data_IF_210841409963
#
_entry.id   IF_210841409963
#
_cell.length_a   1.000
_cell.length_b   1.000
_cell.length_c   1.000
_cell.angle_alpha   90.00
_cell.angle_beta   90.00
_cell.angle_gamma   90.00
#
_symmetry.space_group_name_H-M   'P 1'
#
loop_
_entity.id
_entity.type
_entity.pdbx_description
1 polymer ?
#
# COMPACT_ATOMS: atom_id res chain seq x y z
N UNK A 1 -0.34 -4.52 14.70
CA UNK A 1 -1.18 -5.13 14.39
C UNK A 1 -1.17 -4.85 12.75
N UNK A 2 -1.43 -5.60 12.41
CA UNK A 2 -1.89 -5.97 10.41
C UNK A 2 -3.31 -5.81 10.38
N UNK A 3 -3.30 -5.01 9.23
CA UNK A 3 -4.26 -4.61 8.74
C UNK A 3 -5.89 -5.22 8.52
N UNK A 4 -5.69 -7.02 8.58
CA UNK A 4 -6.56 -7.72 8.77
C UNK A 4 -6.79 -8.14 9.92
N UNK A 5 -6.36 -8.23 10.86
CA UNK A 5 -6.79 -8.38 12.03
C UNK A 5 -7.74 -8.28 13.02
N UNK A 6 -8.48 -8.81 13.54
CA UNK A 6 -9.84 -8.15 14.31
C UNK A 6 -9.87 -6.96 14.79
N UNK A 7 -8.48 -6.78 15.89
CA UNK A 7 -8.19 -5.97 17.11
C UNK A 7 -7.29 -5.28 16.57
N UNK A 8 -7.09 -3.40 16.58
CA UNK A 8 -6.05 -2.97 16.15
C UNK A 8 -6.25 -2.23 17.44
N UNK A 9 -4.53 -2.86 18.28
CA UNK A 9 -4.42 -2.52 19.96
C UNK A 9 -3.55 -1.64 19.77
N UNK A 10 -2.76 -1.25 18.41
CA UNK A 10 -1.54 -0.57 17.76
C UNK A 10 -0.07 -0.83 18.58
N UNK A 11 0.35 0.04 18.24
CA UNK A 11 1.97 -0.46 18.33
C UNK A 11 2.50 -0.93 20.18
N UNK A 12 2.70 -2.39 20.16
CA UNK A 12 3.04 -2.33 21.38
C UNK A 12 4.11 -2.07 22.66
N UNK A 13 4.97 -2.46 23.69
CA UNK A 13 5.72 -2.27 24.34
C UNK A 13 7.16 -2.49 23.31
N UNK A 14 7.28 -3.81 23.01
CA UNK A 14 8.57 -4.12 22.11
C UNK A 14 8.29 -3.45 21.09
N UNK A 15 7.26 -3.33 19.95
CA UNK A 15 7.40 -2.96 18.81
C UNK A 15 8.12 -1.23 19.04
N UNK A 16 7.47 -0.58 20.09
CA UNK A 16 8.42 0.65 20.50
C UNK A 16 9.81 0.98 20.31
N UNK A 17 10.43 -0.53 20.86
CA UNK A 17 12.11 -0.31 21.01
C UNK A 17 12.56 -0.99 19.65
N UNK A 18 11.90 -1.63 18.77
CA UNK A 18 12.04 -2.04 17.56
C UNK A 18 12.30 -0.40 17.00
N UNK A 19 10.77 0.43 16.85
CA UNK A 19 10.98 1.42 16.06
C UNK A 19 12.18 2.37 16.62
N UNK A 20 12.73 2.38 17.63
CA UNK A 20 13.60 2.98 17.95
C UNK A 20 14.83 2.63 17.68
N UNK A 21 15.40 1.03 17.55
CA UNK A 21 16.48 0.94 17.34
C UNK A 21 16.84 0.89 15.52
N UNK A 22 15.76 0.61 15.05
CA UNK A 22 15.50 0.74 13.45
C UNK A 22 15.91 2.06 13.19
N UNK A 23 15.28 3.41 14.16
CA UNK A 23 16.10 4.50 13.68
C UNK A 23 17.32 4.71 13.92
N UNK A 24 18.05 4.02 14.86
CA UNK A 24 19.27 4.13 15.22
C UNK A 24 20.31 3.70 14.14
N UNK A 25 20.10 2.46 13.31
CA UNK A 25 20.09 1.83 12.61
C UNK A 25 19.78 2.09 10.53
N UNK A 26 19.38 3.39 11.13
CA UNK A 26 19.03 4.29 9.63
C UNK A 26 17.90 2.82 8.47
N UNK A 27 17.15 2.17 9.20
CA UNK A 27 16.61 1.44 8.85
C UNK A 27 15.18 1.86 8.79
N UNK A 28 14.53 2.02 7.61
CA UNK A 28 13.18 2.42 7.18
C UNK A 28 12.08 1.31 7.89
N UNK A 29 10.91 2.38 8.63
CA UNK A 29 9.81 1.59 9.03
C UNK A 29 8.71 1.70 7.67
N UNK A 30 8.41 0.16 7.47
CA UNK A 30 7.26 0.59 6.20
C UNK A 30 6.27 0.07 7.14
N UNK A 31 5.06 0.73 7.16
CA UNK A 31 3.99 0.36 7.56
C UNK A 31 2.58 -0.03 6.63
N UNK A 32 3.16 -0.67 5.63
CA UNK A 32 2.26 -0.62 4.29
C UNK A 32 0.78 -1.86 4.78
N UNK A 33 1.57 -2.82 5.47
CA UNK A 33 0.58 -4.31 5.94
C UNK A 33 0.04 -3.92 7.64
N UNK A 34 -0.22 -2.70 8.21
CA UNK A 34 -0.12 -2.21 9.48
C UNK A 34 -1.80 -1.53 9.49
N UNK A 35 -1.97 -1.58 10.61
CA UNK A 35 -3.69 -1.65 10.87
C UNK A 35 -3.46 0.32 11.03
N UNK A 36 -4.72 1.14 11.08
CA UNK A 36 -4.62 2.12 11.24
C UNK A 36 -4.18 3.10 12.78
N UNK A 37 -4.67 2.48 13.79
CA UNK A 37 -3.97 2.90 15.27
C UNK A 37 -2.51 2.46 15.28
N UNK A 38 -2.05 1.43 14.71
CA UNK A 38 -0.40 1.03 14.92
C UNK A 38 0.09 1.58 13.73
N UNK A 39 -0.50 2.34 12.22
CA UNK A 39 0.71 3.36 11.95
C UNK A 39 0.24 4.55 12.16
N UNK A 40 -0.36 5.55 12.70
CA UNK A 40 -0.55 6.50 13.66
C UNK A 40 0.35 6.54 14.67
N UNK A 41 0.50 5.12 15.55
CA UNK A 41 1.50 5.18 16.52
C UNK A 41 3.00 4.91 16.45
N UNK A 42 3.03 4.52 15.01
CA UNK A 42 4.51 4.37 14.23
C UNK A 42 4.96 6.03 13.80
N UNK A 43 3.67 6.60 13.11
CA UNK A 43 4.46 7.56 12.74
C UNK A 43 4.91 8.76 14.37
N UNK A 44 3.61 8.63 15.06
CA UNK A 44 3.86 9.24 16.97
C UNK A 44 5.52 9.08 17.56
N UNK A 45 5.79 7.69 17.29
CA UNK A 45 7.13 6.84 17.87
C UNK A 45 8.30 7.32 17.14
N UNK A 46 8.34 7.22 15.57
CA UNK A 46 9.42 7.18 14.76
C UNK A 46 10.14 8.53 14.85
N UNK A 47 11.37 9.09 14.93
CA UNK A 47 11.83 10.45 15.00
C UNK A 47 12.39 10.22 13.47
N UNK A 48 12.30 9.54 12.79
CA UNK A 48 12.69 9.59 11.24
C UNK A 48 11.27 9.21 10.29
N UNK A 49 11.51 9.94 8.73
CA UNK A 49 10.16 9.37 8.53
C UNK A 49 9.93 8.22 8.31
N UNK A 50 8.74 8.04 8.05
CA UNK A 50 8.66 6.38 7.81
C UNK A 50 7.79 6.21 6.42
N UNK A 51 7.46 5.05 5.99
CA UNK A 51 7.15 4.89 4.84
C UNK A 51 5.74 3.98 4.90
N UNK A 52 5.16 4.32 3.92
CA UNK A 52 3.79 2.98 3.29
C UNK A 52 4.08 2.93 2.09
N UNK A 53 5.33 1.88 1.92
CA UNK A 53 5.62 1.38 0.07
C UNK A 53 4.64 0.82 -0.64
N UNK A 54 3.49 0.47 -0.49
CA UNK A 54 2.43 -0.08 -1.05
C UNK A 54 1.19 0.08 -0.41
N UNK A 55 0.49 1.11 -0.70
CA UNK A 55 -1.16 1.25 -0.38
C UNK A 55 -1.44 2.19 -1.39
N UNK A 56 -2.76 2.39 -0.96
CA UNK A 56 -3.96 3.17 -1.80
C UNK A 56 -4.90 4.18 -0.83
N UNK A 57 -5.45 5.48 -0.92
CA UNK A 57 -6.03 6.31 -0.39
C UNK A 57 -7.95 5.05 -0.04
N UNK A 58 -8.25 4.89 0.88
CA UNK A 58 -9.68 4.69 1.10
C UNK A 58 -10.52 5.44 0.58
N UNK A 59 -10.00 6.57 0.47
CA UNK A 59 -11.22 7.39 -0.10
C UNK A 59 -11.57 7.41 -1.62
N UNK A 60 -10.48 6.28 -1.78
CA UNK A 60 -10.58 6.31 -3.70
C UNK A 60 -11.60 4.94 -3.44
N UNK A 61 -10.86 3.77 -2.84
CA UNK A 61 -11.38 2.54 -3.13
C UNK A 61 -10.64 1.99 -1.22
N UNK A 62 -12.28 1.52 -0.81
CA UNK A 62 -11.93 1.12 1.23
C UNK A 62 -11.64 0.16 1.15
N UNK A 63 -10.56 -0.72 0.26
CA UNK A 63 -9.49 -2.14 0.77
C UNK A 63 -9.52 -1.93 1.91
N UNK A 64 -9.27 -3.16 2.84
CA UNK A 64 -8.50 -3.27 4.09
C UNK A 64 -7.03 -2.76 4.24
N UNK A 65 -6.56 -2.70 2.82
CA UNK A 65 -4.73 -2.32 3.10
C UNK A 65 -4.72 -0.97 2.77
N UNK A 66 -5.50 0.12 2.13
CA UNK A 66 -5.44 0.76 2.10
C UNK A 66 -5.80 1.86 3.32
N UNK A 67 -5.08 3.26 3.15
CA UNK A 67 -4.91 4.31 4.25
C UNK A 67 -6.42 5.07 4.43
N UNK A 68 -6.88 5.53 5.34
CA UNK A 68 -7.34 6.55 6.01
C UNK A 68 -6.81 8.03 5.33
N UNK A 69 -7.58 8.42 5.17
CA UNK A 69 -7.22 10.62 4.78
C UNK A 69 -6.22 10.94 6.50
N UNK A 70 -6.73 10.40 7.72
CA UNK A 70 -5.93 10.94 9.33
C UNK A 70 -4.53 10.00 8.73
N UNK A 71 -4.60 9.15 7.92
CA UNK A 71 -2.82 7.98 8.49
C UNK A 71 -2.10 9.14 7.05
N UNK A 72 -2.69 9.53 6.10
CA UNK A 72 -2.09 9.72 4.60
C UNK A 72 -1.65 11.09 5.40
N UNK A 73 -2.35 11.84 5.76
CA UNK A 73 -2.36 13.62 6.24
C UNK A 73 -1.14 13.32 7.21
N UNK A 74 -1.54 12.50 8.35
CA UNK A 74 -0.35 12.30 9.52
C UNK A 74 1.23 11.62 8.86
N UNK A 75 1.00 10.76 8.17
CA UNK A 75 1.93 10.15 6.88
C UNK A 75 3.31 11.48 6.62
N UNK A 76 2.22 12.36 6.35
CA UNK A 76 3.10 13.78 4.95
C UNK A 76 3.03 14.39 6.04
N UNK A 77 2.56 15.07 6.69
CA UNK A 77 3.10 16.01 8.20
C UNK A 77 4.11 15.46 8.70
N UNK A 78 4.95 13.95 8.79
CA UNK A 78 5.98 13.78 9.49
C UNK A 78 6.83 13.21 8.49
N UNK A 79 6.97 13.84 7.22
CA UNK A 79 8.06 13.61 5.95
C UNK A 79 7.90 12.55 5.71
N UNK A 80 7.12 11.79 6.09
CA UNK A 80 6.88 10.42 5.67
C UNK A 80 6.25 10.23 3.53
N UNK A 81 6.09 8.84 3.27
CA UNK A 81 5.98 8.67 1.20
C UNK A 81 5.22 7.61 1.35
N UNK A 82 4.32 7.94 0.94
CA UNK A 82 3.14 6.93 0.17
C UNK A 82 3.66 6.47 -1.11
N UNK A 83 4.18 5.11 -1.31
CA UNK A 83 3.76 4.56 -2.66
C UNK A 83 2.81 3.62 -2.83
N UNK A 84 1.93 4.29 -4.16
CA UNK A 84 0.62 3.95 -4.84
C UNK A 84 1.07 2.56 -5.06
N UNK A 85 -0.20 1.74 -4.52
CA UNK A 85 -0.39 0.36 -5.43
C UNK A 85 -0.21 0.21 -6.60
N UNK A 86 -0.07 -0.82 -7.31
CA UNK A 86 -0.58 -1.11 -8.45
C UNK A 86 -1.02 -2.68 -8.34
N UNK A 87 -0.77 -3.18 -7.12
CA UNK A 87 -1.92 -4.43 -6.84
C UNK A 87 -3.26 -4.26 -6.64
N UNK A 88 -4.05 -5.49 -7.67
CA UNK A 88 -4.97 -4.98 -8.35
C UNK A 88 -5.86 -5.21 -6.95
N UNK A 89 -5.91 -5.81 -6.16
CA UNK A 89 -6.79 -5.61 -4.54
C UNK A 89 -6.81 -4.41 -3.98
N UNK A 90 -5.64 -3.59 -4.34
CA UNK A 90 -5.91 -2.43 -3.81
C UNK A 90 -6.23 -1.15 -4.82
N UNK A 91 -6.46 -1.28 -5.88
CA UNK A 91 -7.13 -0.85 -6.73
C UNK A 91 -9.01 -0.58 -6.80
N UNK A 92 -9.57 0.51 -7.03
CA UNK A 92 -10.56 0.09 -7.58
C UNK A 92 -11.02 -0.55 -9.18
N UNK A 93 -11.98 -0.92 -8.75
CA UNK A 93 -12.18 -2.43 -10.25
C UNK A 93 -10.98 -3.34 -10.60
N UNK A 94 -9.79 -3.23 -9.61
CA UNK A 94 -9.09 -4.52 -9.50
C UNK A 94 -8.20 -4.42 -11.12
N UNK A 95 -8.42 -5.85 -11.51
CA UNK A 95 -7.43 -5.69 -12.82
C UNK A 95 -8.63 -5.05 -14.17
N UNK A 96 -9.56 -4.55 -13.91
CA UNK A 96 -9.90 -3.45 -14.87
C UNK A 96 -10.09 -2.05 -14.46
N UNK A 97 -9.14 -2.01 -13.61
CA UNK A 97 -8.30 -0.49 -13.30
C UNK A 97 -7.92 0.21 -14.58
N UNK A 98 -8.75 1.16 -14.92
CA UNK A 98 -7.78 1.98 -15.81
C UNK A 98 -6.79 2.88 -15.42
N UNK A 99 -6.22 3.17 -16.71
CA UNK A 99 -5.40 4.40 -16.75
C UNK A 99 -5.15 5.94 -15.56
N UNK A 100 -6.51 6.06 -16.66
CA UNK A 100 -6.99 7.64 -15.99
C UNK A 100 -7.70 7.51 -14.88
N UNK A 101 -7.97 6.34 -13.95
CA UNK A 101 -9.15 6.31 -13.00
C UNK A 101 -7.37 6.02 -11.94
N UNK A 102 -6.57 5.50 -11.67
CA UNK A 102 -5.31 5.61 -11.37
C UNK A 102 -4.49 6.51 -11.28
N UNK A 103 -4.45 7.09 -12.24
CA UNK A 103 -3.62 9.01 -12.59
C UNK A 103 -4.39 9.89 -11.87
N UNK A 104 -6.15 9.66 -11.65
CA UNK A 104 -7.23 10.13 -10.81
C UNK A 104 -7.26 10.51 -9.76
N UNK A 105 -7.08 9.08 -9.42
CA UNK A 105 -6.66 9.32 -7.83
C UNK A 105 -5.20 9.70 -6.96
N UNK A 106 -3.82 9.68 -7.71
CA UNK A 106 -2.96 10.12 -7.61
C UNK A 106 -3.25 11.47 -7.98
N UNK A 107 -3.73 12.20 -8.58
CA UNK A 107 -4.00 13.54 -8.15
C UNK A 107 -4.38 14.14 -7.57
N UNK A 108 -6.13 13.16 -6.79
CA UNK A 108 -6.41 13.77 -5.11
C UNK A 108 -5.30 12.99 -4.35
N UNK A 109 -4.71 11.79 -4.45
CA UNK A 109 -4.06 11.72 -3.50
C UNK A 109 -2.68 13.18 -3.27
N UNK A 110 -2.46 13.59 -4.08
CA UNK A 110 -1.19 14.75 -4.29
C UNK A 110 -1.99 16.25 -4.15
N UNK A 111 -3.03 16.69 -4.21
CA UNK A 111 -3.70 17.37 -3.29
C UNK A 111 -3.91 17.27 -1.88
N UNK A 112 -4.48 16.28 -1.14
CA UNK A 112 -4.17 15.74 0.25
C UNK A 112 -3.02 15.68 0.76
N UNK A 113 -1.54 14.79 0.02
CA UNK A 113 -0.45 14.93 0.89
C UNK A 113 0.54 16.08 0.54
N UNK A 114 0.13 16.44 -1.04
CA UNK A 114 1.18 17.04 -1.39
C UNK A 114 2.54 15.92 -2.18
N UNK A 115 2.42 16.46 -3.54
CA UNK A 115 3.29 15.73 -4.50
C UNK A 115 5.28 15.13 -3.94
N UNK A 116 5.27 15.99 -2.93
CA UNK A 116 6.89 15.52 -2.28
C UNK A 116 6.24 14.15 -1.68
N UNK A 117 5.20 13.80 -1.07
CA UNK A 117 5.28 12.57 -0.64
C UNK A 117 4.00 11.31 -0.68
N UNK A 118 4.31 11.40 -2.14
CA UNK A 118 3.96 9.97 -2.87
C UNK A 118 4.97 9.59 -3.84
N UNK A 119 4.77 8.23 -4.53
CA UNK A 119 5.40 7.81 -4.92
C UNK A 119 4.89 6.36 -5.49
N UNK A 120 5.49 5.82 -6.76
CA UNK A 120 4.68 4.58 -6.90
C UNK A 120 5.64 3.17 -6.32
N UNK A 121 4.64 2.18 -5.73
CA UNK A 121 4.99 0.99 -4.98
C UNK A 121 4.04 -0.12 -5.58
N UNK A 122 5.04 -0.58 -6.65
CA UNK A 122 3.73 -1.26 -7.49
C UNK A 122 3.47 -2.55 -7.11
N UNK A 123 3.99 -2.91 -6.03
CA UNK A 123 4.13 -4.59 -4.97
C UNK A 123 3.76 -5.43 -6.91
N UNK A 124 4.96 -5.22 -7.57
CA UNK A 124 4.34 -6.15 -9.12
C UNK A 124 5.17 -7.85 -8.84
N UNK A 125 3.99 -8.79 -8.67
CA UNK A 125 4.84 -9.79 -8.28
C UNK A 125 5.01 -10.95 -9.74
N UNK A 126 6.11 -10.46 -10.39
CA UNK A 126 5.78 -10.80 -12.09
C UNK A 126 6.99 -12.24 -11.69
N UNK A 127 6.16 -13.36 -13.04
CA UNK A 127 6.96 -14.80 -12.58
C UNK A 127 6.79 -15.61 -11.90
N UNK A 128 5.79 -15.35 -10.26
CA UNK A 128 5.99 -16.48 -9.55
C UNK A 128 4.78 -17.25 -10.16
N UNK A 129 5.09 -18.75 -9.54
CA UNK A 129 3.76 -19.52 -9.91
C UNK A 129 2.70 -19.53 -8.78
N UNK A 130 2.01 -19.78 -9.13
CA UNK A 130 1.18 -19.63 -8.39
C UNK A 130 0.74 -20.99 -7.03
N UNK A 131 2.19 -21.50 -6.67
CA UNK A 131 1.72 -22.85 -5.79
C UNK A 131 2.68 -21.56 -4.25
N UNK A 132 3.14 -20.66 -5.30
CA UNK A 132 3.63 -19.19 -4.19
C UNK A 132 2.57 -18.85 -3.27
N UNK A 133 1.32 -18.82 -3.65
CA UNK A 133 0.53 -18.42 -3.26
C UNK A 133 -0.73 -19.43 -2.46
N UNK A 134 -0.29 -20.46 -3.07
CA UNK A 134 -1.28 -21.69 -2.25
C UNK A 134 -0.40 -22.15 -0.70
N UNK A 135 1.21 -21.59 -0.79
CA UNK A 135 1.93 -21.43 0.06
C UNK A 135 1.54 -20.57 1.09
N UNK A 136 1.57 -19.43 1.05
CA UNK A 136 1.39 -18.14 1.50
C UNK A 136 -0.18 -18.44 2.43
N UNK A 137 -1.00 -18.90 1.77
CA UNK A 137 -2.27 -19.14 2.17
C UNK A 137 -2.54 -20.03 3.01
N UNK A 138 -1.95 -21.33 2.13
CA UNK A 138 -1.88 -22.61 3.34
C UNK A 138 -1.37 -23.06 4.77
N UNK A 139 -0.16 -21.71 5.35
CA UNK A 139 -0.09 -21.38 6.40
C UNK A 139 -1.06 -20.24 6.91
N UNK A 140 -2.10 -19.76 6.66
CA UNK A 140 -3.59 -19.04 7.57
C UNK A 140 -4.12 -20.06 8.19
N UNK A 141 -4.41 -19.57 9.68
CA UNK A 141 -5.49 -20.08 10.00
C UNK A 141 -6.57 -19.78 9.90
N UNK A 142 -7.16 -18.76 9.16
CA UNK A 142 -8.16 -18.21 8.61
C UNK A 142 -8.26 -18.43 7.20
N UNK A 143 -8.71 -19.60 6.72
CA UNK A 143 -9.11 -19.81 5.40
C UNK A 143 -9.74 -19.61 4.62
N UNK A 144 -10.77 -19.13 5.66
CA UNK A 144 -12.64 -18.68 4.90
C UNK A 144 -12.57 -17.52 4.56
N UNK A 145 -11.78 -16.78 5.56
CA UNK A 145 -11.94 -15.71 5.09
C UNK A 145 -11.39 -14.54 3.76
N UNK A 146 -11.69 -14.02 3.02
CA UNK A 146 -11.42 -13.31 1.76
C UNK A 146 -10.79 -11.87 2.51
N UNK A 147 -9.61 -11.86 2.52
CA UNK A 147 -9.11 -10.52 2.97
C UNK A 147 -8.72 -9.72 1.57
N UNK A 148 -9.33 -9.64 0.46
CA UNK A 148 -8.86 -8.68 -1.04
C UNK A 148 -7.46 -9.32 -1.35
N UNK A 149 -7.29 -10.57 -0.79
CA UNK A 149 -5.90 -10.77 -1.78
C UNK A 149 -5.88 -12.33 -2.09
N UNK A 150 -7.20 -12.67 -2.07
CA UNK A 150 -7.43 -14.03 -2.50
C UNK A 150 -7.38 -15.09 -1.27
N UNK A 151 -8.23 -16.18 -1.09
CA UNK A 151 -7.88 -16.93 -0.32
C UNK A 151 -7.69 -18.72 -0.20
N UNK A 152 -7.67 -19.13 0.28
CA UNK A 152 -8.42 -20.40 0.14
C UNK A 152 -8.95 -21.49 -1.72
N UNK A 153 -10.10 -20.97 -1.51
CA UNK A 153 -10.74 -21.13 -3.12
C UNK A 153 -10.66 -20.22 -4.19
N UNK A 154 -9.69 -19.23 -4.12
CA UNK A 154 -8.86 -18.31 -4.97
C UNK A 154 -7.46 -17.84 -4.69
N UNK A 155 -6.71 -19.49 -5.11
CA UNK A 155 -5.67 -19.13 -4.57
C UNK A 155 -4.48 -18.44 -5.60
N UNK A 156 -4.91 -18.10 -6.58
CA UNK A 156 -4.20 -17.56 -7.87
C UNK A 156 -3.88 -15.85 -7.48
N UNK A 157 -2.47 -15.66 -7.94
CA UNK A 157 -2.17 -14.27 -8.20
C UNK A 157 -3.27 -13.20 -8.75
N UNK A 158 -3.96 -11.85 -9.06
CA UNK A 158 -4.87 -11.37 -9.44
C UNK A 158 -4.10 -10.88 -10.33
N UNK A 159 -4.93 -11.02 -11.72
CA UNK A 159 -4.04 -10.31 -13.34
C UNK A 159 -4.26 -8.69 -13.08
N UNK A 160 -2.67 -8.12 -13.63
CA UNK A 160 -2.57 -7.05 -13.81
C UNK A 160 -3.58 -5.93 -14.52
N UNK A 161 -3.82 -5.18 -14.42
CA UNK A 161 -4.44 -4.09 -15.48
C UNK A 161 -3.80 -4.23 -17.03
N UNK A 162 -4.05 -4.31 -17.55
CA UNK A 162 -3.64 -4.44 -18.77
C UNK A 162 -2.55 -3.48 -19.74
N UNK A 163 -2.50 -2.04 -18.80
CA UNK A 163 -1.44 -1.08 -19.46
C UNK A 163 -0.58 -1.38 -18.38
N UNK A 164 -0.27 -1.87 -17.12
CA UNK A 164 0.78 -2.35 -16.27
C UNK A 164 0.87 -3.99 -15.84
N UNK A 165 0.91 -4.81 -17.01
CA UNK A 165 1.65 -5.82 -16.86
C UNK A 165 2.81 -5.80 -16.12
N UNK A 166 3.88 -5.23 -16.44
CA UNK A 166 5.05 -5.55 -16.09
C UNK A 166 5.90 -3.92 -15.89
N UNK A 167 7.21 -3.78 -15.59
CA UNK A 167 7.99 -2.85 -15.35
C UNK A 167 7.72 -1.68 -16.68
N UNK A 168 7.86 -2.59 -18.07
CA UNK A 168 7.40 -1.50 -18.94
C UNK A 168 6.19 -0.35 -18.86
N UNK A 169 5.22 -0.60 -18.28
CA UNK A 169 4.02 -0.25 -17.84
C UNK A 169 4.21 1.15 -17.46
N UNK A 170 5.15 1.80 -16.87
CA UNK A 170 6.00 2.73 -16.33
C UNK A 170 5.91 3.64 -17.45
N UNK A 171 6.36 3.33 -18.25
CA UNK A 171 5.72 4.28 -19.56
C UNK A 171 4.59 4.84 -19.68
N UNK A 172 3.63 3.90 -19.66
CA UNK A 172 1.64 4.34 -19.70
C UNK A 172 1.86 5.38 -18.32
N UNK A 173 1.98 5.10 -17.11
CA UNK A 173 2.01 6.19 -15.85
C UNK A 173 2.70 7.42 -16.44
N UNK A 174 3.53 7.55 -16.94
CA UNK A 174 4.18 9.04 -17.05
C UNK A 174 3.40 9.43 -17.99
N UNK A 175 2.87 8.95 -19.40
CA UNK A 175 1.91 9.96 -20.19
C UNK A 175 0.38 9.83 -19.65
N UNK A 176 0.14 9.27 -18.35
CA UNK A 176 -0.84 9.22 -18.43
C UNK A 176 -1.11 10.65 -16.57
N UNK A 177 -0.09 10.40 -16.24
CA UNK A 177 0.27 11.41 -14.81
C UNK A 177 0.41 12.67 -15.72
N UNK A 178 0.75 12.95 -16.51
CA UNK A 178 1.35 14.06 -17.61
C UNK A 178 -0.59 14.47 -18.14
N UNK A 179 -1.38 13.95 -18.25
CA UNK A 179 -2.46 14.35 -18.94
C UNK A 179 -2.82 14.95 -17.68
N UNK A 180 -2.65 14.20 -16.20
CA UNK A 180 -3.76 14.77 -14.93
C UNK A 180 -2.51 16.17 -14.18
N UNK A 181 -1.78 16.51 -15.04
CA UNK A 181 -1.30 17.56 -14.26
C UNK A 181 0.18 17.80 -13.97
N UNK A 182 0.75 16.27 -13.87
CA UNK A 182 2.13 15.87 -13.39
C UNK A 182 3.27 16.11 -14.79
N UNK A 183 3.82 17.48 -14.06
CA UNK A 183 5.16 17.81 -14.92
C UNK A 183 6.74 17.35 -14.45
N UNK A 184 7.54 17.66 -15.14
CA UNK A 184 8.54 17.19 -14.36
C UNK A 184 9.61 18.51 -13.70
#
# INVERSE_FOLDING_TARGET
TGCYEDEDSGVTRMGKEVIKEMNKLGVVVDMSHSAEKSTLDAIKISKKPIAITHANPSFWFPAKRNKSNEVLKALADSGGMLGLSLYPHHLKDASNCTLESFCEMTSKTADLMGVKHIGIGSDLCIGHPNSIVEWMRNGRWTKTKDFGEGNAKNPNFPKQPNWFLDARGFKNLERGLKKVGFHE
#
